data_IF_306872975239
#
_entry.id   IF_306872975239
#
_cell.length_a   1.000
_cell.length_b   1.000
_cell.length_c   1.000
_cell.angle_alpha   90.00
_cell.angle_beta   90.00
_cell.angle_gamma   90.00
#
_symmetry.space_group_name_H-M   'P 1'
#
loop_
_entity.id
_entity.type
_entity.pdbx_description
1 polymer ?
#
# COMPACT_ATOMS: atom_id res chain seq x y z
N UNK A 1 11.38 -42.71 29.13
CA UNK A 1 12.21 -41.71 29.77
C UNK A 1 11.09 -40.68 29.00
N UNK A 2 9.94 -40.07 29.60
CA UNK A 2 8.67 -39.33 29.46
C UNK A 2 9.32 -38.02 29.21
N UNK A 3 9.21 -37.21 28.09
CA UNK A 3 9.58 -35.63 28.01
C UNK A 3 8.66 -35.63 28.72
N UNK A 4 7.92 -34.90 29.49
CA UNK A 4 6.92 -34.35 29.85
C UNK A 4 7.36 -32.75 29.34
N UNK A 5 6.54 -32.05 27.97
CA UNK A 5 6.71 -30.99 27.73
C UNK A 5 6.11 -30.08 28.64
N UNK A 6 6.38 -29.83 29.48
CA UNK A 6 5.31 -28.52 30.83
C UNK A 6 4.88 -27.37 29.62
N UNK A 7 3.73 -27.89 29.85
CA UNK A 7 2.78 -26.65 29.10
C UNK A 7 2.94 -25.81 30.30
N UNK A 8 3.70 -24.58 30.03
CA UNK A 8 3.62 -23.39 30.78
C UNK A 8 2.87 -22.45 30.16
N UNK A 9 1.86 -22.58 30.39
CA UNK A 9 0.90 -21.19 30.27
C UNK A 9 1.10 -20.22 31.26
N UNK A 10 2.03 -19.34 30.12
CA UNK A 10 2.24 -17.54 30.84
C UNK A 10 1.70 -16.92 29.50
N UNK A 11 0.17 -16.80 29.51
CA UNK A 11 -0.56 -15.68 29.32
C UNK A 11 -0.31 -14.34 29.60
N UNK A 12 0.66 -13.65 29.47
CA UNK A 12 1.07 -12.72 29.40
C UNK A 12 1.82 -11.94 27.77
N UNK A 13 0.45 -11.64 27.03
CA UNK A 13 0.90 -11.09 26.19
C UNK A 13 1.92 -10.33 26.06
N UNK A 14 3.29 -10.76 25.45
CA UNK A 14 4.21 -9.51 25.27
C UNK A 14 3.76 -8.41 24.98
N UNK A 15 5.07 -7.15 25.66
CA UNK A 15 4.45 -5.94 25.04
C UNK A 15 4.37 -5.89 23.25
N UNK A 16 5.59 -6.48 23.04
CA UNK A 16 5.69 -6.64 21.72
C UNK A 16 4.53 -7.00 20.71
N UNK A 17 3.98 -8.44 21.15
CA UNK A 17 2.95 -9.07 20.72
C UNK A 17 2.07 -8.64 20.39
N UNK A 18 1.30 -7.76 21.61
CA UNK A 18 0.30 -6.94 22.07
C UNK A 18 0.34 -5.58 20.98
N UNK A 19 1.33 -5.01 20.88
CA UNK A 19 1.82 -4.14 19.95
C UNK A 19 1.82 -4.80 18.40
N UNK A 20 2.06 -5.72 18.06
CA UNK A 20 2.07 -6.15 16.56
C UNK A 20 0.85 -6.73 16.46
N UNK A 21 -0.25 -6.92 16.78
CA UNK A 21 -1.52 -7.17 16.98
C UNK A 21 -2.33 -6.15 16.83
N UNK A 22 -2.28 -4.95 17.50
CA UNK A 22 -2.57 -3.87 17.65
C UNK A 22 -2.56 -2.90 15.94
N UNK A 23 -1.17 -2.91 15.57
CA UNK A 23 -1.12 -2.17 14.19
C UNK A 23 -0.43 -3.19 13.05
N UNK A 24 -1.29 -4.29 12.34
CA UNK A 24 -0.11 -5.17 12.15
C UNK A 24 0.37 -4.81 10.49
N UNK A 25 -0.04 -3.68 10.29
CA UNK A 25 -0.02 -2.80 8.78
C UNK A 25 1.23 -2.18 8.86
N UNK A 26 1.70 -1.54 10.31
CA UNK A 26 2.62 -0.89 10.42
C UNK A 26 3.76 -1.11 11.15
N UNK A 27 3.63 -2.63 12.29
CA UNK A 27 4.29 -3.29 12.96
C UNK A 27 4.95 -4.56 12.51
N UNK A 28 4.39 -5.25 11.61
CA UNK A 28 4.73 -6.73 11.28
C UNK A 28 5.87 -6.46 10.35
N UNK A 29 7.25 -7.22 11.02
CA UNK A 29 8.21 -7.21 10.61
C UNK A 29 8.36 -7.51 8.88
N UNK A 30 7.58 -8.52 8.55
CA UNK A 30 7.29 -8.64 7.55
C UNK A 30 6.31 -8.21 6.95
N UNK A 31 6.20 -6.96 6.42
CA UNK A 31 4.97 -6.36 6.36
C UNK A 31 4.37 -6.89 4.90
N UNK A 32 4.48 -8.37 3.75
CA UNK A 32 4.32 -8.51 3.39
C UNK A 32 2.90 -9.97 3.40
N UNK A 33 2.72 -10.11 5.13
CA UNK A 33 1.67 -10.88 6.01
C UNK A 33 0.99 -9.99 6.70
N UNK A 34 1.08 -8.49 6.11
CA UNK A 34 -0.14 -7.69 6.85
C UNK A 34 -1.59 -7.31 6.05
N UNK A 35 -2.49 -7.59 6.92
CA UNK A 35 -3.98 -8.24 6.67
C UNK A 35 -4.05 -7.91 5.04
N UNK A 36 -3.84 -5.95 4.79
CA UNK A 36 -4.65 -5.13 4.31
C UNK A 36 -3.81 -5.57 3.27
N UNK A 37 -2.33 -5.82 3.21
CA UNK A 37 -1.74 -6.13 1.90
C UNK A 37 -1.96 -7.46 1.34
N UNK A 38 -2.57 -8.24 2.20
CA UNK A 38 -2.19 -9.70 1.35
C UNK A 38 -4.23 -9.25 1.16
N UNK A 39 -4.98 -9.02 1.48
CA UNK A 39 -6.26 -8.56 0.90
C UNK A 39 -6.47 -7.98 -0.54
N UNK A 40 -5.06 -7.02 -0.74
CA UNK A 40 -5.35 -6.01 -1.67
C UNK A 40 -4.16 -6.96 -2.86
N UNK A 41 -3.71 -8.10 -2.82
CA UNK A 41 -3.08 -9.19 -3.75
C UNK A 41 -4.37 -10.50 -4.09
N UNK A 42 -5.17 -10.36 -2.95
CA UNK A 42 -6.58 -11.28 -3.80
C UNK A 42 -6.77 -10.97 -4.84
N UNK A 43 -7.50 -12.00 -5.50
CA UNK A 43 -7.87 -12.06 -7.14
C UNK A 43 -8.94 -10.95 -7.20
N UNK A 44 -9.99 -10.79 -6.45
CA UNK A 44 -10.37 -9.47 -5.82
C UNK A 44 -9.61 -8.07 -5.68
N UNK A 45 -8.56 -8.30 -5.46
CA UNK A 45 -7.81 -6.85 -5.05
C UNK A 45 -7.31 -6.37 -6.14
N UNK A 46 -6.93 -5.21 -6.02
CA UNK A 46 -6.41 -3.98 -6.92
C UNK A 46 -5.26 -4.44 -7.68
N UNK A 47 -4.39 -5.35 -7.09
CA UNK A 47 -3.18 -6.30 -7.24
C UNK A 47 -3.22 -7.22 -8.15
N UNK A 48 -4.32 -7.98 -8.24
CA UNK A 48 -4.92 -9.01 -9.33
C UNK A 48 -4.72 -9.02 -10.64
N UNK A 49 -4.35 -9.70 -11.29
CA UNK A 49 -4.00 -10.14 -13.11
C UNK A 49 -5.04 -9.46 -13.53
N UNK A 50 -6.13 -9.48 -13.32
CA UNK A 50 -7.66 -8.63 -13.73
C UNK A 50 -7.32 -7.02 -13.49
N UNK A 51 -7.00 -6.81 -12.54
CA UNK A 51 -7.22 -5.22 -12.24
C UNK A 51 -5.88 -4.61 -12.01
N UNK A 52 -4.43 -4.94 -12.22
CA UNK A 52 -3.29 -4.03 -11.90
C UNK A 52 -3.25 -3.38 -13.29
N UNK A 53 -3.71 -3.96 -14.07
CA UNK A 53 -2.86 -2.65 -15.20
C UNK A 53 -4.71 -2.20 -15.81
N UNK A 54 -5.45 -1.87 -14.91
CA UNK A 54 -6.76 -1.48 -15.39
C UNK A 54 -6.93 0.34 -14.67
N UNK A 55 -7.37 1.06 -15.25
CA UNK A 55 -8.01 2.25 -14.42
C UNK A 55 -8.43 2.03 -13.60
N UNK A 56 -9.22 1.42 -13.22
CA UNK A 56 -9.99 0.69 -11.81
C UNK A 56 -9.59 0.51 -10.75
N UNK A 57 -8.36 -0.34 -11.19
CA UNK A 57 -7.72 -1.27 -10.31
C UNK A 57 -6.77 0.05 -9.97
N UNK A 58 -6.34 0.45 -10.35
CA UNK A 58 -5.50 1.62 -10.23
C UNK A 58 -5.64 2.76 -9.20
N UNK A 59 -6.82 3.36 -9.51
CA UNK A 59 -7.68 3.87 -8.62
C UNK A 59 -8.05 3.62 -7.43
N UNK A 60 -8.60 1.84 -7.46
CA UNK A 60 -8.33 1.62 -6.09
C UNK A 60 -7.27 1.22 -5.30
N UNK A 61 -6.18 1.38 -5.82
CA UNK A 61 -4.72 0.86 -5.53
C UNK A 61 -4.50 2.33 -4.70
N UNK A 62 -4.67 3.84 -5.39
CA UNK A 62 -4.68 5.00 -4.80
C UNK A 62 -5.36 5.18 -3.77
N UNK A 63 -7.00 4.55 -3.59
CA UNK A 63 -7.70 4.80 -2.31
C UNK A 63 -6.97 4.14 -0.56
N UNK A 64 -6.65 2.61 -1.34
CA UNK A 64 -5.99 2.04 -0.43
C UNK A 64 -4.82 2.42 0.04
N UNK A 65 -3.72 3.19 -0.49
CA UNK A 65 -2.31 3.87 0.00
C UNK A 65 -2.26 5.38 0.02
N UNK A 66 -3.31 5.83 -0.04
CA UNK A 66 -3.39 7.32 -0.62
C UNK A 66 -4.32 7.82 1.15
N UNK A 67 -5.45 6.80 1.49
CA UNK A 67 -7.01 7.20 2.36
C UNK A 67 -6.97 6.08 2.82
N UNK A 68 -7.14 5.24 2.87
CA UNK A 68 -7.91 3.61 3.83
C UNK A 68 -6.23 2.74 4.36
N UNK A 69 -4.78 2.99 3.82
CA UNK A 69 -3.97 2.39 4.45
C UNK A 69 -3.82 2.54 5.83
N UNK A 70 -4.14 1.47 6.58
CA UNK A 70 -3.85 1.62 7.98
C UNK A 70 -5.24 1.63 8.90
N UNK A 71 -6.25 1.58 8.29
CA UNK A 71 -7.65 1.76 8.82
C UNK A 71 -8.25 0.61 9.52
N UNK A 72 -9.20 0.95 9.99
CA UNK A 72 -10.24 -0.28 10.02
C UNK A 72 -11.15 -0.64 8.65
N UNK A 73 -11.60 0.19 8.04
CA UNK A 73 -11.93 0.06 6.94
C UNK A 73 -11.28 -1.05 5.93
N UNK A 74 -10.00 -0.68 5.90
CA UNK A 74 -9.07 -1.93 4.86
C UNK A 74 -8.77 -3.10 5.54
N UNK A 75 -8.48 -3.29 6.97
CA UNK A 75 -8.56 -4.32 7.43
C UNK A 75 -10.31 -4.96 7.52
N UNK A 76 -11.15 -4.74 7.21
CA UNK A 76 -12.28 -5.61 7.62
C UNK A 76 -12.29 -6.14 5.71
N UNK A 77 -12.72 -7.79 5.75
CA UNK A 77 -12.31 -7.96 4.56
C UNK A 77 -13.68 -8.32 3.90
N UNK A 78 -15.10 -7.71 4.89
CA UNK A 78 -16.09 -7.68 4.34
C UNK A 78 -15.84 -6.44 3.16
N UNK A 79 -15.27 -5.43 3.25
CA UNK A 79 -15.56 -4.22 2.78
C UNK A 79 -14.89 -4.64 1.34
N UNK A 80 -15.06 -3.68 -0.16
CA UNK A 80 -14.64 -4.30 -1.31
C UNK A 80 -13.32 -3.67 -1.22
N UNK A 81 -12.17 -4.33 -1.95
CA UNK A 81 -10.90 -3.69 -2.46
C UNK A 81 -10.70 -2.72 -3.56
N UNK A 82 -11.90 -2.95 -4.64
CA UNK A 82 -12.04 -2.54 -5.70
C UNK A 82 -12.91 -1.78 -5.71
N UNK A 83 -12.93 -0.80 -6.28
CA UNK A 83 -14.01 0.00 -7.08
C UNK A 83 -13.60 0.51 -8.12
N UNK A 84 -15.24 0.27 -9.39
CA UNK A 84 -15.05 0.32 -10.76
C UNK A 84 -15.26 1.96 -11.10
N UNK A 85 -16.02 2.38 -10.06
CA UNK A 85 -16.14 3.65 -10.22
C UNK A 85 -16.19 4.71 -9.08
N UNK A 86 -15.95 6.05 -9.04
CA UNK A 86 -16.45 6.75 -7.80
C UNK A 86 -17.50 6.66 -6.90
N UNK A 87 -18.50 6.62 -7.78
CA UNK A 87 -19.77 5.71 -7.32
C UNK A 87 -20.13 4.37 -6.06
N UNK A 88 -19.33 3.59 -6.85
CA UNK A 88 -19.21 2.55 -5.78
C UNK A 88 -18.21 2.79 -4.78
N UNK A 89 -17.11 3.20 -4.36
CA UNK A 89 -16.31 4.18 -3.61
C UNK A 89 -17.59 4.73 -2.27
N UNK A 90 -18.84 5.31 -2.95
CA UNK A 90 -19.46 6.12 -2.07
C UNK A 90 -20.62 5.49 -1.63
N UNK A 91 -20.97 4.21 -2.39
CA UNK A 91 -21.63 2.97 -1.92
C UNK A 91 -20.78 2.21 -0.78
N UNK A 92 -19.57 1.69 -1.12
CA UNK A 92 -19.33 1.31 -0.17
C UNK A 92 -18.88 1.82 0.83
N UNK A 93 -18.94 2.86 1.28
CA UNK A 93 -18.58 4.54 2.74
C UNK A 93 -20.01 4.16 3.34
N UNK A 94 -21.38 4.25 1.94
CA UNK A 94 -22.65 4.47 2.76
C UNK A 94 -23.11 3.12 3.32
N UNK A 95 -22.32 1.93 2.74
CA UNK A 95 -22.85 0.58 3.15
C UNK A 95 -22.12 0.43 4.58
N UNK A 96 -21.01 1.22 5.10
CA UNK A 96 -20.52 1.31 6.42
C UNK A 96 -21.56 1.57 7.58
N UNK A 97 -22.57 2.27 7.08
CA UNK A 97 -23.46 3.09 7.98
C UNK A 97 -22.57 4.28 8.73
N UNK A 98 -22.96 5.79 9.58
CA UNK A 98 -21.97 6.35 10.42
C UNK A 98 -20.83 5.88 10.85
N UNK A 99 -20.04 6.15 10.67
CA UNK A 99 -18.99 6.07 10.88
C UNK A 99 -17.74 7.46 11.44
N UNK A 100 -16.79 7.17 12.41
CA UNK A 100 -15.91 8.60 12.56
C UNK A 100 -14.72 8.06 11.25
N UNK A 101 -13.88 9.65 11.18
CA UNK A 101 -13.45 10.05 9.72
C UNK A 101 -12.08 8.70 9.89
N UNK A 102 -11.94 8.22 11.01
CA UNK A 102 -10.71 7.82 11.29
C UNK A 102 -10.61 6.13 10.62
N UNK A 103 -12.36 5.74 10.95
CA UNK A 103 -12.19 4.60 10.22
C UNK A 103 -12.13 4.25 8.67
N UNK A 104 -12.39 5.45 7.84
CA UNK A 104 -11.91 5.28 6.73
C UNK A 104 -10.31 5.77 6.64
N UNK A 105 -9.72 6.91 7.27
CA UNK A 105 -8.70 7.53 7.19
C UNK A 105 -7.45 7.74 8.16
N UNK A 106 -6.07 7.15 8.40
CA UNK A 106 -5.72 7.61 9.52
C UNK A 106 -4.74 8.52 9.19
N UNK A 107 -4.77 9.58 9.66
CA UNK A 107 -3.80 10.94 9.30
C UNK A 107 -2.43 10.49 9.77
N UNK A 108 -1.98 9.46 10.11
CA UNK A 108 -0.77 8.84 10.79
C UNK A 108 -0.40 7.73 10.14
N UNK A 109 -0.74 7.28 9.33
CA UNK A 109 -0.66 6.18 8.51
C UNK A 109 1.20 5.98 7.96
N UNK A 110 1.93 6.82 7.70
CA UNK A 110 2.95 7.16 7.62
C UNK A 110 4.33 7.20 8.57
N UNK A 111 3.77 7.53 9.74
CA UNK A 111 4.39 8.12 11.01
C UNK A 111 3.55 9.52 11.69
N UNK A 112 4.57 10.74 10.78
CA UNK A 112 4.03 11.62 11.23
C UNK A 112 2.52 12.11 10.44
N UNK A 113 1.65 13.10 11.57
CA UNK A 113 -0.13 12.88 10.99
C UNK A 113 0.74 14.24 9.71
N UNK A 114 -0.53 13.96 8.46
CA UNK A 114 -0.38 14.46 7.46
C UNK A 114 -2.10 15.16 7.57
N UNK A 115 -2.20 16.42 8.00
CA UNK A 115 -3.61 16.74 8.15
C UNK A 115 -4.57 16.75 6.71
N UNK A 116 -3.76 16.88 5.70
CA UNK A 116 -4.18 17.04 4.63
C UNK A 116 -4.37 15.09 3.57
N UNK A 117 -4.25 14.28 4.20
CA UNK A 117 -4.40 13.04 4.51
C UNK A 117 -5.98 12.82 4.40
N UNK A 118 -7.38 13.02 3.62
CA UNK A 118 -8.22 12.98 3.85
C UNK A 118 -9.34 12.40 2.82
N UNK A 119 -10.34 11.23 3.55
CA UNK A 119 -10.99 11.04 2.69
C UNK A 119 -11.78 11.73 1.27
N UNK A 120 -11.86 12.89 1.15
CA UNK A 120 -11.99 13.85 -0.02
C UNK A 120 -11.20 13.49 -0.85
N UNK A 121 -9.60 13.23 -0.74
CA UNK A 121 -8.78 13.07 -1.60
C UNK A 121 -9.33 12.18 -2.53
N UNK A 122 -9.94 11.05 -2.23
CA UNK A 122 -10.67 10.07 -3.50
C UNK A 122 -11.24 10.27 -4.47
N UNK A 123 -12.03 11.75 -4.62
CA UNK A 123 -12.48 12.39 -5.59
C UNK A 123 -10.87 12.89 -6.71
N UNK A 124 -10.48 13.70 -5.96
CA UNK A 124 -9.25 14.08 -6.63
C UNK A 124 -8.54 12.87 -7.12
N UNK A 125 -8.19 11.48 -6.77
CA UNK A 125 -7.66 10.45 -7.47
C UNK A 125 -8.33 10.17 -8.66
N UNK A 126 -9.57 10.01 -8.76
CA UNK A 126 -10.65 9.78 -9.67
C UNK A 126 -10.59 10.12 -10.58
N UNK A 127 -10.12 12.06 -10.84
CA UNK A 127 -10.22 12.96 -12.07
C UNK A 127 -8.45 12.41 -12.16
N UNK A 128 -7.60 12.42 -11.23
CA UNK A 128 -6.32 12.29 -11.70
C UNK A 128 -6.49 11.08 -12.58
N UNK A 129 -6.92 9.85 -12.33
CA UNK A 129 -6.59 9.00 -13.32
C UNK A 129 -7.07 8.96 -15.08
N UNK A 130 -7.97 9.94 -14.88
CA UNK A 130 -8.51 10.36 -16.36
C UNK A 130 -7.28 11.17 -17.31
N UNK A 131 -7.25 12.41 -16.25
CA UNK A 131 -5.70 13.06 -16.40
C UNK A 131 -4.57 12.04 -16.70
N UNK A 132 -4.23 11.23 -16.46
CA UNK A 132 -3.18 10.79 -15.74
C UNK A 132 -3.48 8.88 -16.63
N UNK A 133 -3.93 8.72 -17.56
CA UNK A 133 -4.07 7.60 -18.10
C UNK A 133 -2.84 6.06 -17.59
N UNK A 134 -3.18 5.30 -16.39
CA UNK A 134 -2.20 4.07 -15.95
C UNK A 134 -2.53 3.35 -17.08
N UNK A 135 -3.33 2.68 -17.79
CA UNK A 135 -3.32 1.67 -18.83
C UNK A 135 -2.26 1.88 -19.99
N UNK A 136 -2.55 3.39 -20.40
CA UNK A 136 -1.58 3.76 -21.70
C UNK A 136 -0.10 3.97 -20.97
N UNK A 137 0.15 4.03 -19.55
CA UNK A 137 1.56 4.49 -19.01
C UNK A 137 1.82 2.53 -18.79
N UNK A 138 1.35 1.87 -18.60
CA UNK A 138 2.11 0.30 -17.84
C UNK A 138 1.94 -0.28 -19.66
N UNK A 139 0.72 0.01 -20.57
CA UNK A 139 0.53 -0.67 -21.89
C UNK A 139 0.06 -2.11 -21.10
N UNK A 140 0.95 -3.41 -22.32
CA UNK A 140 1.70 -4.47 -22.17
C UNK A 140 2.79 -4.82 -21.57
N UNK A 141 3.57 -4.42 -21.28
CA UNK A 141 5.16 -4.05 -20.42
C UNK A 141 5.11 -4.11 -19.27
N UNK A 142 6.67 -4.02 -18.74
CA UNK A 142 7.08 -4.28 -17.52
C UNK A 142 7.51 -3.20 -17.29
N UNK A 143 7.27 -2.17 -16.14
CA UNK A 143 6.98 -0.53 -16.63
C UNK A 143 8.77 -0.64 -15.63
N UNK A 144 9.75 -0.04 -15.77
CA UNK A 144 10.96 0.00 -14.92
C UNK A 144 10.61 1.00 -13.65
N UNK A 145 11.00 0.54 -12.19
CA UNK A 145 10.43 0.72 -10.97
C UNK A 145 10.81 2.25 -10.93
N UNK A 146 11.73 2.69 -11.60
CA UNK A 146 12.42 4.06 -11.17
C UNK A 146 11.61 5.21 -11.95
N UNK A 147 10.62 4.59 -13.26
CA UNK A 147 10.12 5.22 -14.60
C UNK A 147 8.63 5.36 -13.51
N UNK A 148 8.36 4.26 -13.16
CA UNK A 148 6.78 4.32 -12.54
C UNK A 148 6.98 5.02 -11.25
N UNK A 149 7.58 5.11 -10.33
CA UNK A 149 8.00 6.12 -9.30
C UNK A 149 8.08 7.50 -9.21
N UNK A 150 9.12 7.56 -10.52
CA UNK A 150 8.86 9.43 -11.54
C UNK A 150 7.72 9.66 -11.91
N UNK A 151 7.19 8.69 -12.46
CA UNK A 151 5.41 8.74 -12.84
C UNK A 151 4.63 9.57 -11.91
N UNK A 152 4.54 8.70 -11.00
CA UNK A 152 3.95 8.62 -9.73
C UNK A 152 4.11 10.18 -8.54
N UNK A 153 5.09 10.48 -9.08
CA UNK A 153 6.01 12.02 -8.39
C UNK A 153 5.98 13.16 -9.35
N UNK A 154 5.07 12.82 -10.62
CA UNK A 154 5.81 14.18 -11.39
C UNK A 154 4.69 14.78 -11.28
N UNK A 155 5.23 16.30 -11.51
CA UNK A 155 3.78 17.45 -11.83
C UNK A 155 4.22 18.29 -10.57
N UNK A 156 3.92 19.43 -10.56
CA UNK A 156 3.64 20.52 -9.65
C UNK A 156 2.41 21.62 -9.45
N UNK A 157 1.36 20.66 -8.63
CA UNK A 157 1.40 20.02 -8.04
C UNK A 157 1.54 18.46 -8.32
N UNK A 158 2.34 17.27 -7.52
CA UNK A 158 2.03 16.49 -8.34
C UNK A 158 0.50 15.36 -8.92
N UNK A 159 1.07 14.82 -9.79
CA UNK A 159 0.07 13.78 -10.66
C UNK A 159 -1.39 13.44 -9.87
N UNK A 160 -0.77 12.98 -8.81
CA UNK A 160 -1.36 12.24 -7.15
C UNK A 160 -1.44 12.89 -6.57
N UNK A 161 -2.48 14.48 -6.04
CA UNK A 161 -2.32 14.92 -5.01
C UNK A 161 -2.16 14.47 -3.39
N UNK A 162 -1.39 15.01 -2.96
CA UNK A 162 -1.19 14.67 -1.11
C UNK A 162 -0.84 12.75 -1.00
N UNK A 163 -0.34 12.19 -2.49
CA UNK A 163 0.11 11.22 -2.50
C UNK A 163 2.03 10.84 -2.22
N UNK A 164 2.18 11.37 -0.86
CA UNK A 164 3.42 11.60 -0.60
C UNK A 164 4.31 10.70 -0.93
N UNK A 165 6.06 10.81 -1.32
CA UNK A 165 6.99 10.08 -1.70
C UNK A 165 7.30 8.90 -1.14
N UNK A 166 6.64 8.54 0.04
CA UNK A 166 7.11 7.26 0.78
C UNK A 166 5.34 6.18 -0.14
N UNK A 167 4.21 6.82 0.37
CA UNK A 167 3.32 6.39 -0.13
C UNK A 167 3.33 5.72 -2.02
N UNK A 168 3.93 6.94 -2.53
CA UNK A 168 4.05 6.30 -4.02
C UNK A 168 5.46 5.49 -4.21
N UNK A 169 6.42 5.45 -3.69
CA UNK A 169 7.28 4.08 -3.28
C UNK A 169 6.74 2.65 -2.72
N UNK A 170 6.05 2.86 -2.05
CA UNK A 170 5.42 1.71 -1.44
C UNK A 170 4.25 1.39 -2.72
N UNK A 171 3.86 1.57 -3.17
CA UNK A 171 2.79 1.47 -4.52
C UNK A 171 3.73 1.14 -5.72
N UNK A 172 4.48 1.57 -5.83
CA UNK A 172 5.70 1.22 -6.97
C UNK A 172 6.00 -0.48 -6.64
N UNK A 173 6.34 -0.47 -5.20
CA UNK A 173 6.70 -1.86 -4.65
C UNK A 173 5.49 -2.73 -5.03
N UNK A 174 3.99 -2.39 -4.67
CA UNK A 174 3.30 -3.38 -4.40
C UNK A 174 2.72 -4.10 -6.15
N UNK A 175 3.22 -2.66 -6.91
CA UNK A 175 3.18 -3.39 -8.98
C UNK A 175 4.39 -4.11 -9.11
N UNK A 176 5.62 -3.89 -8.39
CA UNK A 176 6.79 -4.98 -8.53
C UNK A 176 6.11 -6.18 -8.26
N UNK A 177 5.16 -6.80 -7.18
CA UNK A 177 4.95 -8.26 -6.67
C UNK A 177 3.69 -8.10 -7.57
N UNK A 178 3.14 -7.45 -8.03
CA UNK A 178 1.88 -7.38 -9.51
C UNK A 178 2.38 -7.65 -10.14
N UNK A 179 3.32 -7.96 -10.60
CA UNK A 179 4.27 -8.40 -12.34
C UNK A 179 4.27 -6.97 -12.90
N UNK A 180 3.41 -5.86 -12.81
CA UNK A 180 3.02 -4.74 -13.66
C UNK A 180 4.64 -3.28 -13.76
N UNK A 181 5.26 -4.11 -12.52
CA UNK A 181 6.54 -2.86 -12.70
C UNK A 181 7.82 -3.93 -12.17
N UNK A 182 8.72 -3.99 -12.92
CA UNK A 182 10.07 -4.56 -12.60
C UNK A 182 10.35 -4.11 -10.83
N UNK A 183 10.86 -5.47 -10.82
CA UNK A 183 12.20 -5.13 -9.42
C UNK A 183 13.21 -4.07 -10.02
N UNK A 184 13.44 -3.37 -8.37
CA UNK A 184 14.96 -2.47 -8.74
C UNK A 184 15.94 -3.02 -9.05
N UNK A 185 16.77 -2.09 -8.94
CA UNK A 185 18.50 -2.47 -9.55
C UNK A 185 18.79 -2.13 -7.74
N UNK A 186 20.09 -2.45 -7.46
CA UNK A 186 21.29 -1.86 -6.79
C UNK A 186 21.05 -0.35 -6.62
N UNK A 187 20.94 0.36 -7.76
CA UNK A 187 21.28 1.60 -8.38
C UNK A 187 20.10 2.83 -8.16
N UNK A 188 18.76 1.68 -8.15
CA UNK A 188 17.26 2.32 -8.14
C UNK A 188 17.58 2.61 -6.15
N UNK A 189 17.84 1.51 -5.44
CA UNK A 189 17.77 1.23 -3.99
C UNK A 189 18.47 2.15 -3.38
N UNK A 190 19.88 2.35 -3.84
CA UNK A 190 20.88 2.94 -3.53
C UNK A 190 20.65 4.91 -3.17
N UNK A 191 19.86 5.17 -4.47
CA UNK A 191 19.88 6.74 -4.92
C UNK A 191 18.81 7.51 -3.68
N UNK A 192 18.03 6.39 -2.83
CA UNK A 192 16.94 6.91 -1.73
C UNK A 192 18.03 6.42 -0.09
N UNK A 193 18.51 6.25 -0.40
CA UNK A 193 19.16 5.61 1.39
C UNK A 193 20.35 7.37 1.40
N UNK A 194 20.13 7.83 2.41
CA UNK A 194 20.75 8.38 3.02
C UNK A 194 22.34 8.58 3.23
N UNK A 195 22.53 6.93 3.08
CA UNK A 195 24.25 6.32 3.08
C UNK A 195 24.37 5.57 1.63
N UNK A 196 24.43 5.63 0.77
CA UNK A 196 24.53 5.10 -0.63
C UNK A 196 25.34 4.17 -0.45
N UNK A 197 26.48 3.86 0.42
CA UNK A 197 27.50 2.72 0.37
C UNK A 197 27.49 1.86 1.28
N UNK A 198 26.74 2.18 2.51
CA UNK A 198 26.24 0.61 3.18
C UNK A 198 24.39 -0.11 2.63
N UNK A 199 23.81 0.84 1.90
CA UNK A 199 22.77 0.43 0.83
C UNK A 199 23.21 -0.75 0.06
N UNK A 200 24.02 -0.41 -0.63
CA UNK A 200 24.25 -1.45 -2.40
C UNK A 200 25.44 -2.52 -1.10
N UNK A 201 25.88 -2.76 -0.01
CA UNK A 201 26.52 -4.15 0.52
C UNK A 201 25.37 -4.53 0.88
N UNK A 202 24.48 -4.29 1.51
CA UNK A 202 23.32 -4.92 2.28
C UNK A 202 22.11 -5.91 1.40
N UNK A 203 22.07 -4.73 0.25
CA UNK A 203 21.26 -5.11 -1.08
C UNK A 203 21.73 -6.22 -2.36
N UNK A 204 22.75 -6.61 -1.95
CA UNK A 204 23.78 -7.64 -2.31
C UNK A 204 23.58 -8.60 -1.72
N UNK A 205 23.68 -8.75 -0.49
CA UNK A 205 23.60 -10.12 1.01
C UNK A 205 21.81 -10.11 0.74
N UNK A 206 21.37 -9.54 0.55
CA UNK A 206 19.86 -10.13 0.42
C UNK A 206 19.55 -10.59 -1.06
N UNK A 207 20.14 -10.52 -1.98
CA UNK A 207 20.13 -11.05 -3.21
C UNK A 207 19.43 -10.24 -4.61
N UNK A 208 19.87 -8.80 -4.14
CA UNK A 208 19.40 -8.14 -5.50
C UNK A 208 20.73 -8.03 -5.92
N UNK A 209 20.71 -7.94 -7.73
CA UNK A 209 21.86 -7.45 -8.37
C UNK A 209 22.04 -6.00 -8.90
#
# INVERSE_FOLDING_TARGET
MDFFYDSGDEDSDDPLQTALRSIPDKLLPFREHAPSRLRMQQADGPFSAEYARTRHGFFSALVWRGVTFGTAFANDHTNSAVFTSLEDWKESVDACGPQEESYFCDRSAYGMCNPHRTPALVNKYWEATEEHNWEQFVERRIVPFTECYKWLTAGKPTHFYQLGGLAAYLLTCDYVYAGVVARPTISDGCHRAKHKSRCSERLREVGFD
#
